data_IF_528226339945
#
_entry.id   IF_528226339945
#
_cell.length_a   1.000
_cell.length_b   1.000
_cell.length_c   1.000
_cell.angle_alpha   90.00
_cell.angle_beta   90.00
_cell.angle_gamma   90.00
#
_symmetry.space_group_name_H-M   'P 1'
#
loop_
_entity.id
_entity.type
_entity.pdbx_description
1 polymer ?
#
# COMPACT_ATOMS: atom_id res chain seq x y z
N UNK A 1 -9.05 57.33 -47.10
CA UNK A 1 -9.88 57.38 -45.97
C UNK A 1 -9.11 56.44 -44.67
N UNK A 2 -8.91 56.96 -44.07
CA UNK A 2 -8.72 56.18 -42.33
C UNK A 2 -9.96 55.30 -41.93
N UNK A 3 -9.53 54.22 -41.44
CA UNK A 3 -9.79 53.49 -40.18
C UNK A 3 -9.09 53.68 -38.87
N UNK A 4 -9.19 54.45 -37.83
CA UNK A 4 -8.62 54.31 -37.00
C UNK A 4 -8.52 53.44 -35.81
N UNK A 5 -7.15 53.69 -35.27
CA UNK A 5 -6.66 52.80 -33.97
C UNK A 5 -7.82 52.59 -32.79
N UNK A 6 -7.62 51.76 -31.91
CA UNK A 6 -7.93 51.33 -30.91
C UNK A 6 -9.23 51.63 -30.37
N UNK A 7 -10.56 50.58 -30.13
CA UNK A 7 -11.23 50.22 -28.89
C UNK A 7 -10.92 49.29 -28.09
N UNK A 8 -10.08 48.74 -26.95
CA UNK A 8 -10.65 48.36 -26.09
C UNK A 8 -11.17 47.06 -26.37
N UNK A 9 -10.36 45.58 -26.26
CA UNK A 9 -9.97 44.93 -24.39
C UNK A 9 -11.69 44.88 -23.47
N UNK A 10 -11.92 43.47 -24.70
CA UNK A 10 -12.91 42.82 -23.63
C UNK A 10 -13.23 41.56 -23.89
N UNK A 11 -12.65 40.87 -25.17
CA UNK A 11 -12.86 39.11 -25.55
C UNK A 11 -11.81 38.24 -25.48
N UNK A 12 -10.80 38.85 -25.16
CA UNK A 12 -9.69 37.82 -24.81
C UNK A 12 -9.62 37.08 -23.36
N UNK A 13 -10.81 37.77 -22.62
CA UNK A 13 -10.17 36.99 -20.70
C UNK A 13 -11.44 36.47 -20.31
N UNK A 14 -12.39 35.46 -21.72
CA UNK A 14 -13.81 35.03 -20.72
C UNK A 14 -13.73 33.60 -21.67
N UNK A 15 -12.49 32.90 -22.06
CA UNK A 15 -12.95 31.27 -22.63
C UNK A 15 -11.72 30.79 -22.33
N UNK A 16 -10.83 30.99 -21.42
CA UNK A 16 -9.58 30.20 -20.94
C UNK A 16 -9.52 30.16 -19.29
N UNK A 17 -10.50 29.60 -18.57
CA UNK A 17 -11.09 29.47 -17.40
C UNK A 17 -11.72 28.46 -17.26
N UNK A 18 -11.84 27.26 -18.07
CA UNK A 18 -11.91 25.84 -18.07
C UNK A 18 -10.98 24.81 -18.07
N UNK A 19 -9.83 25.15 -17.04
CA UNK A 19 -9.04 24.23 -16.64
C UNK A 19 -9.45 23.93 -15.59
N UNK A 20 -10.52 23.26 -15.72
CA UNK A 20 -10.98 22.69 -14.81
C UNK A 20 -10.02 21.87 -13.93
N UNK A 21 -9.06 22.49 -13.41
CA UNK A 21 -7.92 21.45 -12.23
C UNK A 21 -9.00 20.34 -11.57
N UNK A 22 -8.64 19.75 -11.91
CA UNK A 22 -9.30 18.35 -10.99
C UNK A 22 -8.70 18.09 -9.47
N UNK A 23 -8.88 19.38 -8.82
CA UNK A 23 -8.28 19.85 -7.34
C UNK A 23 -9.50 19.11 -6.51
N UNK A 24 -10.17 17.44 -7.11
CA UNK A 24 -10.33 16.76 -6.25
C UNK A 24 -9.82 15.16 -6.49
N UNK A 25 -9.01 15.01 -7.63
CA UNK A 25 -8.68 13.28 -7.01
C UNK A 25 -8.52 13.47 -5.64
N UNK A 26 -9.50 12.69 -4.90
CA UNK A 26 -9.59 11.59 -3.74
C UNK A 26 -8.22 11.39 -3.96
N UNK A 27 -6.96 11.47 -2.72
CA UNK A 27 -5.94 10.93 -2.41
C UNK A 27 -6.42 9.37 -1.96
N UNK A 28 -6.42 8.80 -2.70
CA UNK A 28 -6.57 7.90 -2.64
C UNK A 28 -5.23 7.02 -2.13
N UNK A 29 -5.65 7.55 -0.75
CA UNK A 29 -4.08 6.74 0.31
C UNK A 29 -4.72 5.19 0.10
N UNK A 30 -3.41 4.88 -0.83
CA UNK A 30 -3.16 3.39 -1.17
C UNK A 30 -2.75 2.42 0.27
N UNK A 31 -3.63 1.92 0.93
CA UNK A 31 -3.62 2.06 1.90
C UNK A 31 -3.88 -0.52 2.19
N UNK A 32 -3.50 -0.46 2.83
CA UNK A 32 -4.07 -2.02 3.43
C UNK A 32 -5.14 -2.13 3.97
N UNK A 33 -5.91 -2.53 3.87
CA UNK A 33 -7.67 -2.43 4.55
C UNK A 33 -7.21 -3.33 6.15
N UNK A 34 -7.57 -2.19 6.98
CA UNK A 34 -7.58 -2.42 8.42
C UNK A 34 -8.25 -4.18 8.73
N UNK A 35 -7.39 -4.38 9.62
CA UNK A 35 -8.23 -6.11 10.37
C UNK A 35 -9.63 -5.76 11.03
N UNK A 36 -10.45 -6.19 10.36
CA UNK A 36 -11.98 -5.90 10.88
C UNK A 36 -12.20 -7.14 11.55
N UNK A 37 -11.52 -8.40 11.95
CA UNK A 37 -11.33 -9.42 13.09
C UNK A 37 -9.70 -9.87 13.26
N UNK A 38 -9.76 -9.44 14.66
CA UNK A 38 -8.27 -9.64 14.62
C UNK A 38 -7.72 -11.08 15.59
N UNK A 39 -9.01 -11.86 15.78
CA UNK A 39 -8.58 -13.07 16.22
C UNK A 39 -8.07 -13.68 14.69
N UNK A 40 -7.59 -13.68 13.49
CA UNK A 40 -7.62 -14.34 12.12
C UNK A 40 -6.28 -13.42 11.74
N UNK A 41 -6.38 -11.74 11.83
CA UNK A 41 -5.59 -10.64 11.24
C UNK A 41 -4.85 -10.09 11.97
N UNK A 42 -3.80 -10.13 11.67
CA UNK A 42 -2.65 -8.66 11.99
C UNK A 42 -2.31 -8.13 10.88
N UNK A 43 -2.39 -6.30 11.58
CA UNK A 43 -1.96 -5.26 10.64
C UNK A 43 -0.69 -4.56 11.64
N UNK A 44 0.18 -4.04 10.66
CA UNK A 44 1.16 -2.89 11.59
C UNK A 44 1.64 -1.93 10.44
N UNK A 45 1.89 -0.84 11.07
CA UNK A 45 2.47 0.45 10.24
C UNK A 45 4.12 -0.05 10.95
N UNK A 46 5.09 -0.30 10.05
CA UNK A 46 6.42 -0.13 10.32
C UNK A 46 6.94 1.29 9.75
N UNK A 47 7.62 1.94 10.96
CA UNK A 47 8.09 3.18 10.50
C UNK A 47 9.57 2.87 10.53
N UNK A 48 10.80 3.26 9.75
CA UNK A 48 12.11 3.04 9.88
C UNK A 48 12.63 4.33 9.45
N UNK A 49 14.12 4.37 9.41
CA UNK A 49 14.92 5.16 9.08
C UNK A 49 15.21 4.97 7.35
N UNK A 50 15.23 4.10 7.11
CA UNK A 50 15.67 3.80 5.27
C UNK A 50 14.50 2.95 4.65
N UNK A 51 13.39 3.21 4.56
CA UNK A 51 12.64 2.68 4.29
C UNK A 51 12.45 1.63 2.97
N UNK A 52 13.34 2.10 2.23
CA UNK A 52 13.23 1.33 0.75
C UNK A 52 14.09 -0.19 1.35
N UNK A 53 15.09 0.14 1.70
CA UNK A 53 16.25 -0.61 2.05
C UNK A 53 15.22 -2.06 3.42
N UNK A 54 14.82 -1.83 4.33
CA UNK A 54 13.71 -2.44 5.01
C UNK A 54 12.67 -2.89 4.33
N UNK A 55 11.93 -2.21 3.01
CA UNK A 55 11.16 -2.57 2.23
C UNK A 55 12.09 -4.19 1.19
N UNK A 56 13.04 -3.86 0.73
CA UNK A 56 13.84 -4.75 -0.25
C UNK A 56 14.27 -6.27 0.85
N UNK A 57 14.61 -6.13 2.31
CA UNK A 57 14.59 -6.97 3.16
C UNK A 57 13.45 -7.83 4.02
N UNK A 58 12.32 -6.89 4.08
CA UNK A 58 10.77 -7.73 4.09
C UNK A 58 10.54 -8.76 3.15
N UNK A 59 10.99 -7.99 0.93
CA UNK A 59 10.56 -8.69 0.17
C UNK A 59 11.66 -10.10 0.36
N UNK A 60 12.64 -10.09 0.79
CA UNK A 60 13.89 -11.29 0.87
C UNK A 60 13.38 -12.15 1.91
N UNK A 61 12.64 -11.86 3.20
CA UNK A 61 12.45 -12.26 3.82
C UNK A 61 10.94 -12.88 3.55
N UNK A 62 10.03 -12.98 3.01
CA UNK A 62 9.15 -13.16 2.08
C UNK A 62 9.44 -14.22 1.23
N UNK A 63 10.62 -14.07 0.48
CA UNK A 63 11.11 -15.19 -0.38
C UNK A 63 11.79 -16.47 -0.27
N UNK A 64 11.91 -16.36 1.37
CA UNK A 64 12.22 -17.47 2.60
C UNK A 64 10.62 -18.03 2.74
N UNK A 65 10.14 -17.74 3.12
CA UNK A 65 8.82 -18.43 3.19
C UNK A 65 8.40 -19.26 3.06
N UNK A 66 8.33 -20.53 3.65
CA UNK A 66 7.69 -21.68 3.24
C UNK A 66 6.21 -21.88 2.87
N UNK A 67 6.01 -22.15 1.49
CA UNK A 67 4.74 -22.77 1.12
C UNK A 67 4.28 -21.09 0.94
N UNK A 68 4.63 -20.30 0.48
CA UNK A 68 4.36 -19.35 0.03
C UNK A 68 4.08 -18.80 -1.45
N UNK A 69 2.98 -18.03 -2.13
CA UNK A 69 3.23 -17.73 -3.35
C UNK A 69 2.70 -16.63 -3.52
N UNK A 70 3.76 -15.57 -4.38
CA UNK A 70 3.24 -14.48 -5.13
C UNK A 70 2.21 -14.29 -6.04
N UNK A 71 0.69 -13.46 -5.49
CA UNK A 71 -0.22 -13.15 -7.00
C UNK A 71 -0.30 -12.11 -7.26
N UNK A 72 0.22 -10.59 -6.35
CA UNK A 72 0.71 -9.96 -7.43
C UNK A 72 1.43 -9.31 -6.76
N UNK A 73 1.96 -8.22 -7.42
CA UNK A 73 3.56 -7.17 -7.44
C UNK A 73 3.58 -5.89 -7.95
N UNK A 74 3.43 -4.70 -7.63
CA UNK A 74 3.79 -3.14 -8.38
C UNK A 74 4.73 -3.10 -7.68
N UNK A 75 5.46 -1.75 -7.56
CA UNK A 75 6.62 -1.26 -7.31
C UNK A 75 6.14 -0.70 -5.59
N UNK A 76 5.33 -0.34 -5.21
CA UNK A 76 4.94 -0.19 -3.81
C UNK A 76 4.50 -1.23 -2.95
N UNK A 77 3.57 -1.75 -3.61
CA UNK A 77 2.74 -2.90 -2.98
C UNK A 77 2.89 -4.72 -3.58
N UNK A 78 2.62 -5.61 -2.48
CA UNK A 78 3.07 -6.77 -2.36
C UNK A 78 1.99 -7.26 -2.51
N UNK A 79 1.37 -8.63 -2.86
CA UNK A 79 0.21 -9.47 -2.17
C UNK A 79 0.86 -11.31 -2.84
N UNK A 80 1.24 -11.69 -1.52
CA UNK A 80 1.36 -13.49 -1.39
C UNK A 80 0.24 -14.27 -0.66
N UNK A 81 0.14 -15.29 -0.83
CA UNK A 81 -0.73 -16.45 -0.33
C UNK A 81 0.40 -17.16 0.50
N UNK A 82 0.26 -17.66 1.51
CA UNK A 82 0.96 -19.19 2.51
C UNK A 82 -0.35 -19.69 2.72
N UNK A 83 -0.21 -21.28 2.34
CA UNK A 83 -0.94 -22.16 3.33
C UNK A 83 -0.43 -22.84 4.64
N UNK A 84 -1.18 -23.15 5.38
CA UNK A 84 -0.92 -24.02 6.68
C UNK A 84 -0.47 -25.25 6.53
N UNK A 85 -0.14 -25.90 7.49
CA UNK A 85 0.53 -27.23 7.34
C UNK A 85 -0.17 -28.19 7.20
N UNK A 86 -1.07 -28.16 8.59
CA UNK A 86 -1.88 -29.38 9.10
C UNK A 86 -2.90 -28.98 8.14
N UNK A 87 -3.84 -27.85 8.36
CA UNK A 87 -5.28 -27.35 8.07
C UNK A 87 -5.22 -27.04 6.91
N UNK A 88 -3.86 -26.80 6.08
CA UNK A 88 -4.17 -25.93 4.43
C UNK A 88 -5.03 -24.88 4.47
N UNK A 89 -5.34 -24.31 5.59
CA UNK A 89 -5.79 -22.85 5.32
C UNK A 89 -4.88 -21.79 4.27
N UNK A 90 -5.55 -20.96 3.58
CA UNK A 90 -4.67 -19.85 3.16
C UNK A 90 -4.93 -18.33 3.38
N UNK A 91 -3.97 -18.08 3.96
CA UNK A 91 -3.51 -16.98 4.60
C UNK A 91 -3.09 -15.97 3.75
N UNK A 92 -3.87 -14.62 3.42
CA UNK A 92 -2.56 -13.88 2.52
C UNK A 92 -1.85 -12.74 3.93
N UNK A 93 -1.09 -12.39 2.57
CA UNK A 93 0.30 -11.34 3.18
C UNK A 93 0.53 -10.47 2.34
N UNK A 94 -0.11 -9.31 3.01
CA UNK A 94 0.21 -8.11 1.91
C UNK A 94 1.35 -6.92 2.47
N UNK A 95 2.15 -6.78 1.92
CA UNK A 95 2.88 -5.20 2.56
C UNK A 95 2.76 -4.14 1.23
N UNK A 96 2.90 -2.90 2.13
CA UNK A 96 2.87 -1.54 0.93
C UNK A 96 3.21 -0.93 1.43
N UNK A 97 4.07 -0.04 0.54
CA UNK A 97 5.40 0.88 0.98
C UNK A 97 5.08 2.30 0.97
N UNK A 98 5.39 2.93 1.88
CA UNK A 98 4.44 4.61 1.13
C UNK A 98 6.33 5.52 1.84
N UNK A 99 6.70 5.42 0.74
CA UNK A 99 7.90 5.84 0.87
C UNK A 99 8.00 7.29 1.12
N UNK A 100 7.09 8.23 1.21
CA UNK A 100 7.50 9.52 1.39
C UNK A 100 6.84 9.74 2.53
N UNK A 101 6.17 8.72 3.55
CA UNK A 101 6.15 8.59 4.62
C UNK A 101 7.10 7.61 6.00
N UNK A 102 8.46 7.19 5.52
CA UNK A 102 9.14 6.14 5.78
C UNK A 102 8.28 4.75 6.29
N UNK A 103 7.13 4.68 5.99
CA UNK A 103 6.41 3.71 6.78
C UNK A 103 6.42 2.61 5.82
N UNK A 104 6.44 1.06 6.50
CA UNK A 104 5.55 -0.06 5.72
C UNK A 104 4.47 -0.51 6.27
N UNK A 105 3.11 -0.92 5.61
CA UNK A 105 2.05 -1.43 5.52
C UNK A 105 2.48 -3.09 5.69
N UNK A 106 2.12 -3.89 6.76
CA UNK A 106 2.21 -5.26 6.88
C UNK A 106 1.12 -5.83 7.49
N UNK A 107 0.44 -6.52 6.55
CA UNK A 107 -0.89 -7.32 7.24
C UNK A 107 -0.85 -8.76 7.17
N UNK A 108 -1.21 -10.10 7.91
CA UNK A 108 -1.56 -11.12 7.20
C UNK A 108 -2.50 -11.07 7.80
N UNK A 109 -3.39 -12.16 6.86
CA UNK A 109 -4.52 -12.30 7.41
C UNK A 109 -5.35 -13.75 6.84
N UNK A 110 -6.21 -14.59 7.29
CA UNK A 110 -6.90 -16.03 6.82
C UNK A 110 -7.55 -15.53 6.12
N UNK A 111 -8.01 -16.31 5.26
CA UNK A 111 -9.75 -15.97 3.87
C UNK A 111 -10.62 -16.94 5.12
N UNK A 112 -10.10 -17.46 6.34
CA UNK A 112 -11.78 -18.08 6.54
C UNK A 112 -11.10 -18.59 8.09
N UNK A 113 -12.26 -18.88 8.89
CA UNK A 113 -11.76 -19.02 10.37
C UNK A 113 -12.00 -17.91 11.08
N UNK A 114 -12.63 -17.99 12.00
CA UNK A 114 -11.93 -16.56 12.97
C UNK A 114 -11.12 -16.59 14.10
N UNK A 115 -10.29 -17.85 14.33
CA UNK A 115 -9.01 -17.60 14.94
C UNK A 115 -8.14 -18.42 14.38
N UNK A 116 -6.37 -18.08 14.73
CA UNK A 116 -5.57 -18.65 13.56
C UNK A 116 -4.76 -18.95 15.10
N UNK A 117 -4.56 -19.03 16.34
CA UNK A 117 -3.58 -19.10 17.49
C UNK A 117 -2.63 -18.48 17.53
N UNK A 118 -2.82 -17.21 16.40
CA UNK A 118 -1.94 -16.04 16.72
C UNK A 118 -1.08 -15.83 15.45
N UNK A 119 -0.90 -17.23 14.57
CA UNK A 119 -0.34 -17.78 13.69
C UNK A 119 0.25 -16.05 12.56
N UNK A 120 -0.94 -15.44 12.23
CA UNK A 120 -0.31 -14.79 11.07
C UNK A 120 -0.25 -13.17 11.96
N UNK A 121 -0.28 -12.95 13.52
CA UNK A 121 0.71 -12.03 14.28
C UNK A 121 1.98 -12.49 14.48
N UNK A 122 2.56 -13.67 15.01
CA UNK A 122 3.84 -14.06 14.75
C UNK A 122 4.46 -14.47 13.23
N UNK A 123 3.76 -14.78 12.04
CA UNK A 123 4.31 -14.13 11.14
C UNK A 123 4.78 -12.84 10.74
N UNK A 124 3.83 -11.59 11.09
CA UNK A 124 4.30 -10.65 10.61
C UNK A 124 5.26 -9.87 11.28
N UNK A 125 5.80 -10.70 13.11
CA UNK A 125 6.55 -10.19 13.76
C UNK A 125 7.76 -10.79 13.26
N UNK A 126 8.26 -12.31 12.50
CA UNK A 126 9.33 -12.96 12.13
C UNK A 126 9.80 -12.19 10.66
N UNK A 127 8.66 -11.45 9.94
CA UNK A 127 8.86 -10.92 8.73
C UNK A 127 9.76 -9.86 9.45
N UNK A 128 8.95 -8.71 9.92
CA UNK A 128 9.30 -7.51 10.02
C UNK A 128 10.81 -7.69 11.61
N UNK A 129 10.92 -8.85 12.34
CA UNK A 129 11.79 -8.60 12.92
C UNK A 129 13.58 -8.00 12.76
N UNK A 130 14.05 -7.92 11.78
CA UNK A 130 15.32 -7.38 11.19
C UNK A 130 15.59 -6.20 10.33
N UNK A 131 14.06 -5.45 10.24
CA UNK A 131 13.83 -4.14 9.51
C UNK A 131 14.24 -3.10 10.28
N UNK A 132 14.54 -3.09 11.46
CA UNK A 132 14.76 -2.14 12.31
C UNK A 132 16.42 -1.66 12.97
N UNK A 133 17.08 -3.04 12.25
CA UNK A 133 19.08 -2.99 12.40
C UNK A 133 19.54 -1.77 11.17
#
# INVERSE_FOLDING_TARGET
MCFKKNLLLAIITFVFILQANPSFALSKVETIPECIQTGNCFSTNIKTKDVEASFNKLLSNMSLLPRSKLLESTKEYYHWTVKSFVFRFTDDIEAFLLSSENIIQLKSASRIGIYDFGINKQRVKKLSQDLFN
#
